data_IF_614125075941
#
_entry.id   IF_614125075941
#
_cell.length_a   1.000
_cell.length_b   1.000
_cell.length_c   1.000
_cell.angle_alpha   90.00
_cell.angle_beta   90.00
_cell.angle_gamma   90.00
#
_symmetry.space_group_name_H-M   'P 1'
#
loop_
_entity.id
_entity.type
_entity.pdbx_description
1 polymer ?
#
# COMPACT_ATOMS: atom_id res chain seq x y z
N UNK A 1 -6.39 -2.97 -8.01
CA UNK A 1 -5.84 -2.15 -7.38
C UNK A 1 -6.96 -1.14 -7.25
N UNK A 2 -6.62 -0.49 -5.85
CA UNK A 2 -7.66 0.34 -5.27
C UNK A 2 -7.76 1.32 -5.80
N UNK A 3 -8.82 2.35 -5.61
CA UNK A 3 -8.85 3.61 -5.97
C UNK A 3 -9.35 4.78 -4.77
N UNK A 4 -10.19 5.86 -4.99
CA UNK A 4 -10.78 6.45 -4.06
C UNK A 4 -12.17 6.92 -4.40
N UNK A 5 -12.89 7.15 -3.55
CA UNK A 5 -14.18 7.16 -3.85
C UNK A 5 -14.27 8.75 -4.68
N UNK A 6 -14.95 8.57 -5.14
CA UNK A 6 -15.55 9.73 -6.10
C UNK A 6 -14.61 11.01 -6.86
N UNK A 7 -12.99 10.48 -7.06
CA UNK A 7 -12.29 10.81 -7.41
C UNK A 7 -11.09 10.33 -8.26
N UNK A 8 -11.77 9.15 -7.95
CA UNK A 8 -10.76 7.87 -8.56
C UNK A 8 -9.22 7.40 -8.29
N UNK A 9 -7.88 7.54 -9.13
CA UNK A 9 -6.52 7.11 -8.97
C UNK A 9 -5.68 8.54 -8.56
N UNK A 10 -6.56 9.70 -7.73
CA UNK A 10 -6.28 10.37 -7.63
C UNK A 10 -4.81 10.65 -6.54
N UNK A 11 -4.27 8.99 -5.80
CA UNK A 11 -3.12 8.44 -4.82
C UNK A 11 -2.17 7.99 -5.83
N UNK A 12 -2.57 7.98 -7.69
CA UNK A 12 -1.91 7.99 -8.33
C UNK A 12 -1.32 5.85 -8.27
N UNK A 13 -2.30 5.35 -7.73
CA UNK A 13 -2.05 3.35 -7.83
C UNK A 13 -1.63 2.83 -9.07
N UNK A 14 -2.77 3.51 -10.07
CA UNK A 14 -2.69 3.62 -11.66
C UNK A 14 -0.84 3.13 -11.94
N UNK A 15 -0.19 4.25 -11.74
CA UNK A 15 0.71 4.47 -11.80
C UNK A 15 2.03 3.64 -11.23
N UNK A 16 1.40 3.36 -9.72
CA UNK A 16 2.52 2.63 -8.75
C UNK A 16 1.99 0.91 -9.61
N UNK A 17 1.38 0.13 -10.05
CA UNK A 17 1.18 -0.82 -10.10
C UNK A 17 1.60 -1.10 -11.66
N UNK A 18 1.39 -0.15 -13.05
CA UNK A 18 2.39 -0.60 -14.26
C UNK A 18 4.01 -0.42 -13.45
N UNK A 19 4.28 0.59 -13.15
CA UNK A 19 5.46 0.80 -12.64
C UNK A 19 6.56 -0.91 -12.08
N UNK A 20 5.69 -1.20 -10.97
CA UNK A 20 5.70 -2.84 -9.93
C UNK A 20 5.80 -3.48 -11.49
N UNK A 21 4.29 -3.74 -12.34
CA UNK A 21 5.01 -4.99 -13.54
C UNK A 21 6.00 -4.13 -14.41
N UNK A 22 6.46 -3.09 -14.72
CA UNK A 22 7.87 -3.14 -15.59
C UNK A 22 8.85 -3.20 -15.26
N UNK A 23 8.96 -2.78 -13.50
CA UNK A 23 10.55 -2.97 -12.79
C UNK A 23 10.21 -4.72 -12.77
N UNK A 24 9.23 -5.43 -12.59
CA UNK A 24 9.58 -7.03 -12.31
C UNK A 24 9.84 -7.30 -13.83
N UNK A 25 9.38 -6.88 -14.84
CA UNK A 25 9.34 -7.25 -16.31
C UNK A 25 11.24 -7.44 -16.39
N UNK A 26 11.48 -6.07 -15.98
CA UNK A 26 13.15 -5.16 -16.33
C UNK A 26 14.40 -5.86 -15.65
N UNK A 27 13.84 -6.19 -14.36
CA UNK A 27 14.47 -7.33 -13.40
C UNK A 27 14.61 -8.65 -13.89
N UNK A 28 13.66 -9.27 -14.24
CA UNK A 28 13.87 -10.30 -14.55
C UNK A 28 14.97 -10.87 -16.02
N UNK A 29 14.82 -9.66 -16.76
CA UNK A 29 15.83 -9.98 -17.67
C UNK A 29 16.85 -9.53 -17.87
N UNK A 30 17.05 -8.62 -16.63
CA UNK A 30 18.61 -8.24 -16.65
C UNK A 30 18.94 -9.32 -15.54
N UNK A 31 18.24 -10.11 -14.79
CA UNK A 31 18.85 -11.85 -14.08
C UNK A 31 19.59 -12.40 -15.40
N UNK A 32 18.30 -12.53 -16.31
CA UNK A 32 18.76 -13.43 -17.52
C UNK A 32 19.88 -13.11 -18.10
N UNK A 33 20.15 -11.91 -18.22
CA UNK A 33 21.13 -11.68 -19.24
C UNK A 33 22.56 -11.46 -18.45
N UNK A 34 22.43 -11.30 -17.04
CA UNK A 34 23.58 -11.00 -16.15
C UNK A 34 23.71 -12.08 -15.33
N UNK A 35 23.07 -14.01 -15.80
CA UNK A 35 23.23 -15.03 -14.87
C UNK A 35 23.42 -14.79 -13.41
N UNK A 36 21.90 -14.22 -12.90
CA UNK A 36 21.97 -14.20 -11.67
C UNK A 36 20.72 -14.72 -11.31
N UNK A 37 21.03 -15.97 -10.66
CA UNK A 37 20.03 -16.90 -9.13
C UNK A 37 19.30 -16.15 -9.12
N UNK A 38 17.93 -16.52 -9.39
CA UNK A 38 16.49 -15.75 -7.55
C UNK A 38 15.52 -15.60 -8.50
N UNK A 39 14.82 -15.19 -7.86
CA UNK A 39 13.42 -14.95 -7.80
C UNK A 39 12.75 -13.77 -7.82
N UNK A 40 12.59 -13.76 -8.63
CA UNK A 40 11.18 -11.81 -9.03
C UNK A 40 9.62 -12.72 -8.78
N UNK A 41 9.47 -11.25 -7.49
CA UNK A 41 7.76 -11.65 -7.45
C UNK A 41 7.22 -10.38 -7.17
N UNK A 42 6.48 -10.52 -8.50
CA UNK A 42 5.24 -9.16 -8.13
C UNK A 42 3.81 -9.50 -7.57
N UNK A 43 4.01 -8.91 -6.44
CA UNK A 43 3.01 -9.31 -5.03
C UNK A 43 2.04 -7.86 -5.53
N UNK A 44 0.48 -7.68 -5.63
CA UNK A 44 -0.99 -7.38 -5.85
C UNK A 44 -1.12 -6.90 -4.25
N UNK A 45 -0.98 -5.66 -3.78
CA UNK A 45 -1.29 -5.35 -2.47
C UNK A 45 -2.05 -4.40 -2.34
N UNK A 46 -3.69 -4.82 -2.74
CA UNK A 46 -5.02 -4.34 -2.54
C UNK A 46 -5.11 -3.68 -1.23
N UNK A 47 -5.60 -2.61 -1.41
CA UNK A 47 -6.67 -1.54 -0.19
C UNK A 47 -5.62 -0.96 0.81
N UNK A 48 -4.60 0.16 0.21
CA UNK A 48 -4.02 0.50 0.51
C UNK A 48 -4.28 1.97 1.38
N UNK A 49 -5.44 2.79 0.60
CA UNK A 49 -6.45 3.87 1.64
C UNK A 49 -6.93 2.95 2.50
N UNK A 50 -6.89 2.74 3.36
CA UNK A 50 -7.61 2.15 5.25
C UNK A 50 -7.82 1.06 4.65
N UNK A 51 -7.82 -0.41 4.23
CA UNK A 51 -8.32 -1.65 4.03
C UNK A 51 -7.19 -2.64 4.64
N UNK A 52 -5.73 -1.94 5.04
CA UNK A 52 -4.94 -2.44 5.43
C UNK A 52 -4.27 -3.64 4.96
N UNK A 53 -4.13 -3.85 3.46
CA UNK A 53 -4.22 -5.19 2.59
C UNK A 53 -2.86 -5.58 2.53
N UNK A 54 -2.06 -4.67 2.86
CA UNK A 54 -0.24 -4.98 3.08
C UNK A 54 -0.56 -6.17 4.50
N UNK A 55 -0.62 -5.34 5.51
CA UNK A 55 -1.05 -6.23 7.03
C UNK A 55 -1.66 -7.59 6.77
N UNK A 56 -2.58 -7.42 6.05
CA UNK A 56 -3.57 -8.88 5.96
C UNK A 56 -2.95 -9.78 5.13
N UNK A 57 -1.98 -9.25 4.29
CA UNK A 57 -0.94 -10.17 3.16
C UNK A 57 -0.04 -10.57 4.20
N UNK A 58 0.61 -9.96 4.92
CA UNK A 58 2.29 -10.04 6.32
C UNK A 58 1.76 -11.54 6.87
N UNK A 59 0.49 -11.30 7.80
CA UNK A 59 0.12 -11.74 8.65
C UNK A 59 -0.55 -13.14 7.98
N UNK A 60 -0.78 -13.45 6.40
CA UNK A 60 -0.75 -14.59 5.97
C UNK A 60 0.42 -15.23 5.31
N UNK A 61 1.47 -14.55 5.68
CA UNK A 61 2.61 -14.43 5.14
C UNK A 61 3.29 -14.87 3.85
N UNK A 62 2.83 -13.82 3.29
CA UNK A 62 2.60 -13.39 1.80
C UNK A 62 4.18 -12.97 1.45
N UNK A 63 5.14 -12.42 2.13
CA UNK A 63 5.92 -12.05 2.29
C UNK A 63 7.52 -13.06 2.93
N UNK A 64 6.79 -14.37 3.03
CA UNK A 64 7.81 -15.35 3.91
C UNK A 64 8.82 -15.35 2.65
N UNK A 65 10.02 -15.82 2.84
CA UNK A 65 11.16 -16.12 1.87
C UNK A 65 11.31 -15.35 0.96
N UNK A 66 10.68 -13.50 0.94
CA UNK A 66 11.61 -12.15 0.43
C UNK A 66 12.53 -11.65 0.88
N UNK A 67 14.08 -11.88 0.69
CA UNK A 67 15.06 -11.16 0.72
C UNK A 67 14.73 -9.44 1.11
N UNK A 68 14.38 -9.15 -0.03
CA UNK A 68 13.59 -7.39 -0.21
C UNK A 68 12.91 -7.09 -1.24
N UNK A 69 11.44 -6.04 -0.77
CA UNK A 69 10.79 -5.89 -1.40
C UNK A 69 11.24 -4.31 -1.67
N UNK A 70 10.38 -3.66 -3.14
CA UNK A 70 10.61 -2.68 -3.35
C UNK A 70 9.35 -1.94 -3.91
N UNK A 71 8.79 -0.55 -3.99
CA UNK A 71 7.62 -0.11 -4.18
C UNK A 71 7.87 1.34 -4.42
N UNK A 72 7.60 2.06 -5.63
CA UNK A 72 7.43 3.10 -5.64
C UNK A 72 6.07 3.98 -5.65
N UNK A 73 5.95 5.42 -5.15
CA UNK A 73 4.75 6.22 -5.67
C UNK A 73 5.48 7.30 -5.94
N UNK A 74 4.06 8.00 -6.66
CA UNK A 74 4.60 8.97 -7.75
C UNK A 74 4.24 9.75 -6.64
N UNK A 75 5.06 11.09 -6.77
CA UNK A 75 5.12 12.53 -5.51
C UNK A 75 5.94 13.11 -6.29
N UNK A 76 5.08 14.86 -6.05
CA UNK A 76 5.19 15.73 -6.64
C UNK A 76 6.65 16.25 -6.41
N UNK A 77 7.64 16.46 -7.12
CA UNK A 77 8.84 16.91 -7.13
C UNK A 77 9.55 17.12 -8.78
N UNK A 78 11.05 17.50 -8.86
CA UNK A 78 11.36 17.82 -9.97
C UNK A 78 11.54 16.80 -11.06
N UNK A 79 11.35 16.98 -12.12
CA UNK A 79 11.65 15.55 -13.13
C UNK A 79 12.96 14.70 -12.69
N UNK A 80 12.56 13.76 -13.11
CA UNK A 80 13.93 12.77 -13.06
C UNK A 80 14.71 12.28 -11.38
N UNK A 81 13.84 13.15 -10.43
CA UNK A 81 14.49 13.00 -8.94
C UNK A 81 13.67 11.94 -8.47
N UNK A 82 14.22 11.10 -7.48
CA UNK A 82 14.10 10.06 -6.25
C UNK A 82 13.96 10.40 -4.84
N UNK A 83 13.11 10.42 -4.79
CA UNK A 83 13.69 10.83 -2.51
C UNK A 83 12.98 9.42 -1.73
N UNK A 84 13.88 9.12 -1.05
CA UNK A 84 14.03 8.18 0.25
C UNK A 84 12.93 8.88 1.13
N UNK A 85 11.68 7.74 1.81
CA UNK A 85 11.08 8.33 2.56
C UNK A 85 10.73 7.61 3.58
N UNK A 86 10.58 7.65 5.19
CA UNK A 86 10.10 6.93 5.90
C UNK A 86 8.86 7.21 6.27
N UNK A 87 7.46 6.02 6.39
CA UNK A 87 6.33 6.22 6.58
C UNK A 87 6.39 6.17 8.38
N UNK A 88 4.94 6.72 8.57
CA UNK A 88 4.58 6.88 9.96
C UNK A 88 3.61 5.49 10.18
N UNK A 89 3.37 5.01 11.33
CA UNK A 89 2.51 4.36 11.74
C UNK A 89 1.58 4.54 12.05
N UNK A 90 0.35 3.77 11.69
CA UNK A 90 -1.10 4.38 11.66
C UNK A 90 -2.36 3.64 12.21
N UNK A 91 -3.16 3.49 13.39
CA UNK A 91 -4.02 2.98 14.18
C UNK A 91 -4.76 3.43 13.43
N UNK A 92 -6.56 2.63 13.61
CA UNK A 92 -7.76 3.43 13.31
C UNK A 92 -8.68 2.52 14.65
N UNK A 93 -9.38 3.45 15.07
CA UNK A 93 -10.22 3.10 16.39
C UNK A 93 -11.68 3.60 15.88
N UNK A 94 -12.63 3.03 16.35
CA UNK A 94 -14.13 3.08 16.19
C UNK A 94 -14.68 2.84 17.85
N UNK A 95 -14.88 4.26 17.61
CA UNK A 95 -15.41 4.48 19.07
C UNK A 95 -16.88 4.32 19.22
N UNK A 96 -17.71 4.06 20.01
CA UNK A 96 -19.25 4.32 20.43
C UNK A 96 -19.33 4.30 22.00
N UNK A 97 -20.62 5.60 21.73
CA UNK A 97 -20.72 5.73 23.23
C UNK A 97 -22.55 5.10 23.07
N UNK A 98 -22.54 4.39 24.22
CA UNK A 98 -23.37 3.75 25.01
C UNK A 98 -23.86 4.58 26.19
N UNK A 99 -25.37 5.08 26.23
CA UNK A 99 -26.37 5.91 27.60
C UNK A 99 -27.55 5.15 27.28
N UNK A 100 -28.29 6.06 28.25
CA UNK A 100 -29.60 5.59 28.23
C UNK A 100 -30.17 7.42 28.01
N UNK A 101 -31.76 7.17 27.47
CA UNK A 101 -31.90 8.57 26.51
C UNK A 101 -33.18 9.15 28.33
N UNK A 102 -32.53 10.36 28.83
CA UNK A 102 -33.54 10.93 29.70
C UNK A 102 -33.69 12.11 29.19
N UNK A 103 -35.20 12.84 29.91
CA UNK A 103 -35.76 14.15 29.55
C UNK A 103 -35.12 14.69 30.19
N UNK A 104 -34.15 15.57 29.26
CA UNK A 104 -33.19 17.22 29.61
C UNK A 104 -33.73 17.83 30.68
N UNK A 105 -34.91 17.69 31.17
CA UNK A 105 -35.08 19.06 32.09
C UNK A 105 -35.84 18.69 33.62
N UNK A 106 -35.78 17.08 33.05
CA UNK A 106 -36.74 16.77 34.30
C UNK A 106 -35.75 15.33 35.20
N UNK A 107 -34.75 14.80 34.67
CA UNK A 107 -33.74 13.86 34.87
C UNK A 107 -32.77 13.56 34.13
N UNK A 108 -31.73 14.61 34.26
CA UNK A 108 -30.13 14.70 33.59
C UNK A 108 -29.61 13.28 34.05
#
# INVERSE_FOLDING_TARGET
MDALPGIGHACGHNLIGIAGVAVACAAKAAMEQLDIDGKVVLLGTPAEEGGFGKVKLWEKGAYKGMDACIMCHPAPGPLHSISLTSCLAVIRLEIEYTGHTAHAALSP
#
